data_IF_524509034931
#
_entry.id   IF_524509034931
#
_cell.length_a   1.000
_cell.length_b   1.000
_cell.length_c   1.000
_cell.angle_alpha   90.00
_cell.angle_beta   90.00
_cell.angle_gamma   90.00
#
_symmetry.space_group_name_H-M   'P 1'
#
loop_
_entity.id
_entity.type
_entity.pdbx_description
1 polymer ?
#
# COMPACT_ATOMS: atom_id res chain seq x y z
N UNK A 1 15.13 -1.56 -9.60
CA UNK A 1 13.89 -1.23 -9.80
C UNK A 1 13.45 -1.27 -8.52
N UNK A 2 12.27 -0.92 -7.62
CA UNK A 2 11.65 -0.85 -6.81
C UNK A 2 10.61 -2.20 -6.85
N UNK A 3 10.32 -2.62 -5.41
CA UNK A 3 9.76 -3.75 -5.32
C UNK A 3 9.12 -3.85 -4.25
N UNK A 4 7.54 -4.18 -5.28
CA UNK A 4 6.45 -4.73 -4.05
C UNK A 4 6.61 -5.65 -3.41
N UNK A 5 6.53 -5.96 -2.18
CA UNK A 5 6.24 -6.71 -1.38
C UNK A 5 4.87 -6.46 -0.65
N UNK A 6 4.65 -7.79 -0.53
CA UNK A 6 2.83 -8.06 0.12
C UNK A 6 3.10 -8.24 2.09
N UNK A 7 2.46 -7.89 2.68
CA UNK A 7 2.64 -8.33 4.22
C UNK A 7 2.18 -9.39 4.60
N UNK A 8 2.82 -10.03 5.15
CA UNK A 8 2.13 -12.05 4.99
C UNK A 8 1.20 -11.94 6.58
N UNK A 9 0.71 -10.44 7.44
CA UNK A 9 0.51 -10.22 8.32
C UNK A 9 -1.41 -10.80 8.14
N UNK A 10 -1.56 -11.71 9.26
CA UNK A 10 -2.90 -12.16 9.00
C UNK A 10 -3.82 -10.94 9.54
N UNK A 11 -3.90 -10.53 9.59
CA UNK A 11 -4.61 -8.89 10.02
C UNK A 11 -5.92 -9.12 10.47
N UNK A 12 -6.76 -10.12 11.21
CA UNK A 12 -8.22 -10.04 11.36
C UNK A 12 -8.75 -9.64 12.54
N UNK A 13 -7.64 -9.28 13.49
CA UNK A 13 -7.61 -8.20 14.73
C UNK A 13 -8.63 -7.30 14.69
N UNK A 14 -9.43 -6.96 15.40
CA UNK A 14 -10.39 -5.77 15.14
C UNK A 14 -9.44 -4.56 14.83
N UNK A 15 -8.29 -4.51 16.03
CA UNK A 15 -7.42 -3.19 15.69
C UNK A 15 -6.42 -3.37 14.65
N UNK A 16 -6.41 -3.97 13.81
CA UNK A 16 -5.55 -4.40 13.15
C UNK A 16 -5.14 -3.31 12.14
N UNK A 17 -6.32 -2.34 11.85
CA UNK A 17 -5.90 -1.38 11.27
C UNK A 17 -5.36 -0.04 11.86
N UNK A 18 -5.63 -0.03 13.29
CA UNK A 18 -5.04 1.18 14.29
C UNK A 18 -3.05 0.62 14.02
N UNK A 19 -3.27 -0.38 14.46
CA UNK A 19 -1.70 -0.97 14.90
C UNK A 19 -1.00 -1.09 14.14
N UNK A 20 -1.42 -1.27 12.60
CA UNK A 20 -0.37 -1.23 11.24
C UNK A 20 -0.23 0.24 10.82
N UNK A 21 -0.96 0.84 10.77
CA UNK A 21 -1.35 2.47 10.53
C UNK A 21 -0.28 3.31 11.63
N UNK A 22 -0.86 3.36 12.84
CA UNK A 22 -0.02 3.63 13.82
C UNK A 22 1.86 3.49 13.91
N UNK A 23 2.01 1.45 13.05
CA UNK A 23 3.09 1.46 13.56
C UNK A 23 4.29 1.72 12.41
N UNK A 24 3.40 1.64 11.71
CA UNK A 24 4.00 1.48 9.80
C UNK A 24 3.86 3.04 9.05
N UNK A 25 2.59 3.08 8.54
CA UNK A 25 2.48 4.51 8.24
C UNK A 25 3.00 5.78 8.78
N UNK A 26 2.58 5.81 9.68
CA UNK A 26 2.71 7.12 10.64
C UNK A 26 4.57 7.46 11.24
N UNK A 27 4.83 6.40 11.47
CA UNK A 27 6.28 6.69 12.91
C UNK A 27 7.09 7.02 11.66
N UNK A 28 8.18 8.07 11.56
CA UNK A 28 9.26 8.47 10.92
C UNK A 28 8.81 8.68 9.86
N UNK A 29 7.64 8.83 9.09
CA UNK A 29 7.52 9.11 7.49
C UNK A 29 7.94 10.62 7.65
N UNK A 30 7.97 10.72 6.32
CA UNK A 30 8.37 11.59 5.85
C UNK A 30 7.29 12.76 5.40
N UNK A 31 6.46 12.01 4.52
CA UNK A 31 5.44 11.95 3.93
C UNK A 31 4.13 11.64 4.49
N UNK A 32 2.63 11.37 4.58
CA UNK A 32 1.91 10.50 4.78
C UNK A 32 0.66 11.16 3.55
N UNK A 33 -0.02 10.44 2.75
CA UNK A 33 -0.99 11.20 2.23
C UNK A 33 -2.02 10.02 2.23
N UNK A 34 -3.37 9.81 1.18
CA UNK A 34 -4.09 8.56 1.04
C UNK A 34 -5.40 9.10 0.22
N UNK A 35 -5.98 8.71 -0.85
CA UNK A 35 -6.95 8.40 -1.51
C UNK A 35 -8.11 7.23 -1.25
N UNK A 36 -9.18 8.27 -1.38
CA UNK A 36 -10.45 8.48 -0.80
C UNK A 36 -11.15 7.92 0.43
N UNK A 37 -9.83 8.93 1.14
CA UNK A 37 -9.52 8.53 2.50
C UNK A 37 -8.61 10.20 3.20
N UNK A 38 -9.01 10.55 4.53
CA UNK A 38 -8.60 11.66 5.37
C UNK A 38 -7.32 10.56 5.85
N UNK A 39 -5.94 10.88 5.90
CA UNK A 39 -5.05 10.06 6.38
C UNK A 39 -4.76 10.65 7.85
N UNK A 40 -5.43 11.01 8.74
CA UNK A 40 -5.29 11.65 9.89
C UNK A 40 -6.59 10.61 10.26
N UNK A 41 -7.38 10.31 9.82
CA UNK A 41 -8.59 9.47 10.32
C UNK A 41 -8.39 8.41 9.42
N UNK A 42 -7.53 7.87 9.28
CA UNK A 42 -7.62 6.67 8.09
C UNK A 42 -8.15 5.12 8.80
N UNK A 43 -7.76 4.83 9.84
CA UNK A 43 -8.70 3.72 10.35
C UNK A 43 -10.07 3.57 10.81
N UNK A 44 -10.74 4.81 11.61
CA UNK A 44 -11.91 5.31 11.88
C UNK A 44 -12.74 5.65 10.47
N UNK A 45 -12.12 6.25 9.33
CA UNK A 45 -13.15 5.99 8.48
C UNK A 45 -12.93 4.65 7.74
N UNK A 46 -11.94 4.11 7.76
CA UNK A 46 -11.88 2.19 7.32
C UNK A 46 -12.78 1.45 7.93
N UNK A 47 -12.90 1.73 9.63
CA UNK A 47 -13.93 1.00 10.48
C UNK A 47 -15.10 1.58 9.68
N UNK A 48 -15.58 2.90 9.87
CA UNK A 48 -16.38 3.46 9.42
C UNK A 48 -17.43 2.53 7.64
N UNK A 49 -16.54 2.34 6.87
CA UNK A 49 -16.95 1.78 5.55
C UNK A 49 -17.24 0.08 5.97
N UNK A 50 -16.54 -0.26 6.98
CA UNK A 50 -17.42 -1.73 7.11
C UNK A 50 -18.34 -1.66 7.98
N UNK A 51 -18.40 -1.08 8.67
CA UNK A 51 -19.56 -0.93 9.64
C UNK A 51 -20.69 -0.91 9.08
N UNK A 52 -20.72 0.44 7.68
CA UNK A 52 -21.98 0.51 6.74
C UNK A 52 -22.55 -0.77 5.88
N UNK A 53 -21.14 -1.56 5.55
CA UNK A 53 -20.91 -2.58 5.01
C UNK A 53 -22.11 -3.91 5.48
N UNK A 54 -21.72 -3.88 6.84
CA UNK A 54 -22.03 -5.31 7.69
C UNK A 54 -20.47 -5.99 7.76
N UNK A 55 -19.48 -5.34 7.38
CA UNK A 55 -17.97 -6.51 6.97
C UNK A 55 -17.27 -6.64 7.75
N UNK A 56 -17.43 -6.53 9.13
CA UNK A 56 -16.79 -5.99 10.66
C UNK A 56 -15.55 -7.03 10.52
N UNK A 57 -15.90 -8.76 10.20
CA UNK A 57 -15.40 -9.91 10.77
C UNK A 57 -14.50 -10.07 9.48
N UNK A 58 -13.50 -10.98 9.64
CA UNK A 58 -12.05 -11.63 9.21
C UNK A 58 -10.77 -10.68 8.89
N UNK A 59 -9.99 -10.84 7.59
CA UNK A 59 -9.08 -9.78 7.63
C UNK A 59 -9.67 -8.26 7.72
N UNK A 60 -8.86 -7.18 8.04
CA UNK A 60 -9.15 -6.10 8.11
C UNK A 60 -8.80 -5.24 6.76
N UNK A 61 -6.81 -5.83 6.39
CA UNK A 61 -6.54 -4.93 5.95
C UNK A 61 -5.90 -5.69 4.88
N UNK A 62 -5.27 -4.74 3.55
CA UNK A 62 -4.11 -5.39 2.71
C UNK A 62 -2.56 -4.16 3.30
N UNK A 63 -1.56 -4.57 3.35
CA UNK A 63 -0.20 -4.19 3.40
C UNK A 63 0.80 -4.33 2.46
N UNK A 64 1.00 -3.19 1.25
CA UNK A 64 1.89 -3.21 0.53
C UNK A 64 2.78 -2.44 0.73
N UNK A 65 4.14 -2.98 0.55
CA UNK A 65 5.53 -1.71 0.90
C UNK A 65 6.12 -1.98 -0.46
N UNK A 66 6.22 -0.64 -1.42
CA UNK A 66 7.67 -0.40 -2.21
C UNK A 66 8.86 0.10 -1.80
N UNK A 67 9.49 -0.69 -2.06
CA UNK A 67 10.83 -0.75 -1.68
C UNK A 67 11.51 0.04 -2.51
N UNK A 68 12.86 0.49 -2.66
CA UNK A 68 13.49 1.10 -3.63
C UNK A 68 14.72 0.82 -3.01
N UNK A 69 15.61 0.11 -4.08
CA UNK A 69 17.25 -0.15 -3.95
C UNK A 69 18.11 1.01 -3.23
N UNK A 70 19.57 0.58 -3.16
CA UNK A 70 20.37 1.67 -2.39
C UNK A 70 21.06 2.23 -3.52
N UNK A 71 20.79 2.11 -5.13
CA UNK A 71 21.11 2.40 -6.35
C UNK A 71 20.00 3.79 -6.58
N UNK A 72 18.80 2.97 -6.53
CA UNK A 72 17.67 3.80 -6.54
C UNK A 72 17.80 4.99 -6.17
N UNK A 73 17.55 4.56 -4.72
CA UNK A 73 17.25 5.71 -3.04
C UNK A 73 18.71 6.56 -3.08
N UNK A 74 19.94 6.92 -3.69
CA UNK A 74 20.28 7.56 -4.29
C UNK A 74 19.81 8.51 -5.30
N UNK A 75 18.92 8.46 -5.99
CA UNK A 75 18.68 9.01 -7.12
C UNK A 75 17.30 9.64 -6.66
N UNK A 76 16.99 9.88 -5.43
CA UNK A 76 15.58 10.08 -5.01
C UNK A 76 16.05 11.74 -3.99
N UNK A 77 15.90 12.95 -4.40
CA UNK A 77 16.60 13.87 -3.58
C UNK A 77 15.70 14.34 -2.77
N UNK A 78 13.95 13.60 -2.74
CA UNK A 78 13.34 14.43 -1.48
C UNK A 78 12.28 13.22 -1.46
N UNK A 79 10.83 13.09 -0.21
CA UNK A 79 10.42 12.48 -0.27
C UNK A 79 9.07 13.17 -1.02
N UNK A 80 9.50 14.14 -1.54
CA UNK A 80 7.93 14.31 -2.62
C UNK A 80 8.34 14.12 -4.07
N UNK A 81 9.50 13.31 -4.13
CA UNK A 81 9.57 12.80 -6.06
C UNK A 81 8.61 11.25 -5.92
N UNK A 82 8.67 10.88 -4.85
CA UNK A 82 7.77 9.70 -4.54
C UNK A 82 6.51 9.92 -4.28
N UNK A 83 6.13 10.98 -4.05
CA UNK A 83 4.50 11.43 -3.56
C UNK A 83 4.05 11.03 -5.21
N UNK A 84 3.87 11.16 -6.72
CA UNK A 84 3.41 11.08 -7.92
C UNK A 84 3.58 9.46 -7.69
N UNK A 85 4.60 9.11 -7.33
CA UNK A 85 4.28 7.23 -7.23
C UNK A 85 3.41 6.37 -6.52
N UNK A 86 3.28 7.16 -5.27
CA UNK A 86 2.27 6.79 -3.96
C UNK A 86 1.01 7.13 -4.07
N UNK A 87 0.88 8.43 -4.99
CA UNK A 87 -0.78 8.28 -5.49
C UNK A 87 -1.51 7.79 -6.67
N UNK A 88 -0.40 7.55 -7.80
CA UNK A 88 -0.33 6.53 -8.61
C UNK A 88 -0.92 5.10 -8.91
N UNK A 89 -0.24 4.58 -7.09
CA UNK A 89 -0.34 3.36 -6.90
C UNK A 89 -1.90 3.42 -6.18
N UNK A 90 -2.03 4.26 -5.33
CA UNK A 90 -3.06 4.37 -4.57
C UNK A 90 -4.64 4.35 -5.89
N UNK A 91 -4.78 4.96 -6.75
CA UNK A 91 -5.52 5.39 -7.84
C UNK A 91 -5.21 4.02 -8.37
N UNK A 92 -5.02 3.12 -8.24
CA UNK A 92 -5.03 1.50 -8.55
C UNK A 92 -6.42 0.98 -8.05
N UNK A 93 -6.28 1.70 -7.10
CA UNK A 93 -7.40 0.65 -5.61
C UNK A 93 -8.79 1.93 -5.44
N UNK A 94 -8.66 2.84 -5.45
CA UNK A 94 -9.12 4.00 -5.08
C UNK A 94 -10.37 4.49 -5.61
N UNK A 95 -11.01 3.76 -6.64
CA UNK A 95 -12.64 3.78 -7.59
C UNK A 95 -13.34 2.69 -6.46
N UNK A 96 -12.43 1.96 -5.81
CA UNK A 96 -13.44 0.67 -4.36
C UNK A 96 -12.85 0.93 -3.46
N UNK A 97 -11.81 1.06 -3.61
CA UNK A 97 -11.23 0.64 -1.88
C UNK A 97 -10.24 1.94 -1.38
N UNK A 98 -10.44 2.27 0.18
CA UNK A 98 -9.72 3.42 0.86
C UNK A 98 -8.06 3.15 1.12
N UNK A 99 -7.23 4.01 1.11
CA UNK A 99 -5.79 3.53 0.59
C UNK A 99 -5.16 4.61 1.56
N UNK A 100 -4.48 4.39 2.28
CA UNK A 100 -3.23 5.67 3.37
C UNK A 100 -1.63 4.69 3.00
N UNK A 101 -0.92 5.77 2.99
CA UNK A 101 0.15 5.62 2.85
C UNK A 101 1.45 6.50 3.44
N UNK A 102 2.02 5.70 4.02
CA UNK A 102 3.46 6.63 4.61
C UNK A 102 4.76 6.69 3.64
N UNK A 103 5.75 7.35 3.66
CA UNK A 103 6.74 7.43 2.82
C UNK A 103 7.89 7.70 3.70
N UNK A 104 8.65 6.87 3.30
CA UNK A 104 9.94 6.59 4.74
C UNK A 104 11.27 6.72 4.14
N UNK A 105 12.30 7.25 4.81
CA UNK A 105 13.50 6.82 4.20
C UNK A 105 14.21 6.82 5.68
N UNK A 106 14.60 5.35 5.80
CA UNK A 106 16.02 4.53 7.11
C UNK A 106 17.05 3.92 6.58
N UNK A 107 17.79 5.20 5.65
CA UNK A 107 18.79 4.73 4.72
C UNK A 107 18.49 3.95 3.24
N UNK A 108 17.11 3.55 3.36
CA UNK A 108 16.51 3.10 1.92
C UNK A 108 15.20 4.29 1.78
N UNK A 109 14.62 4.54 0.36
CA UNK A 109 13.43 4.99 0.66
C UNK A 109 12.68 3.60 0.26
N UNK A 110 11.36 4.17 1.18
CA UNK A 110 10.02 2.77 0.83
C UNK A 110 8.76 3.75 1.20
N UNK A 111 7.68 3.15 0.57
CA UNK A 111 6.20 3.11 0.43
C UNK A 111 5.39 2.13 1.32
N UNK A 112 4.83 2.32 2.82
CA UNK A 112 4.16 1.78 3.14
C UNK A 112 2.52 1.91 2.46
N UNK A 113 1.74 0.85 2.21
CA UNK A 113 0.55 1.28 2.11
C UNK A 113 -0.65 0.54 2.71
N UNK A 114 -1.41 0.80 3.15
CA UNK A 114 -2.29 0.32 4.15
C UNK A 114 -4.13 0.64 3.33
N UNK A 115 -4.16 -0.65 3.11
CA UNK A 115 -5.77 -0.72 2.14
C UNK A 115 -6.76 -1.01 2.96
N UNK A 116 -7.77 -0.56 2.83
CA UNK A 116 -9.19 -0.85 3.49
C UNK A 116 -9.67 -2.56 2.68
N UNK A 117 -9.56 -3.63 3.14
CA UNK A 117 -10.17 -5.02 2.63
C UNK A 117 -11.61 -5.11 1.88
N UNK A 118 -12.40 -3.41 2.64
CA UNK A 118 -13.98 -3.95 1.93
C UNK A 118 -13.94 -2.99 1.10
N UNK A 119 -14.99 -3.16 -0.15
CA UNK A 119 -14.49 -1.82 -1.11
C UNK A 119 -15.94 -0.87 -0.52
N UNK A 120 -15.95 0.37 -0.27
CA UNK A 120 -16.71 1.16 0.25
C UNK A 120 -17.91 1.50 -0.80
N UNK A 121 -17.66 0.76 -2.57
CA UNK A 121 -18.86 1.32 -3.23
C UNK A 121 -19.87 -0.28 -3.47
N UNK A 122 -19.07 -0.89 -3.20
CA UNK A 122 -19.91 -2.46 -3.35
C UNK A 122 -20.10 -3.56 -1.85
N UNK A 123 -19.19 -2.80 -0.83
CA UNK A 123 -19.13 -4.19 0.43
C UNK A 123 -18.00 -5.02 0.17
N UNK A 124 -17.75 -5.65 -1.48
CA UNK A 124 -16.85 -6.57 -1.74
C UNK A 124 -15.49 -6.38 -0.70
N UNK A 125 -15.31 -7.51 -0.80
CA UNK A 125 -13.56 -7.77 -0.04
C UNK A 125 -12.96 -8.39 -0.92
N UNK A 126 -11.62 -7.87 -0.59
CA UNK A 126 -10.52 -7.33 -1.61
C UNK A 126 -9.99 -9.08 -1.38
N UNK A 127 -10.33 -10.13 -2.61
CA UNK A 127 -9.83 -11.31 -1.97
C UNK A 127 -8.57 -11.71 -3.53
N UNK A 128 -7.32 -11.42 -3.52
CA UNK A 128 -6.24 -11.14 -5.03
C UNK A 128 -5.79 -12.49 -4.78
N UNK A 129 -5.52 -12.59 -6.16
CA UNK A 129 -4.99 -13.91 -6.69
C UNK A 129 -3.60 -13.95 -7.43
N UNK A 130 -2.89 -14.58 -7.28
CA UNK A 130 -1.55 -13.89 -8.23
C UNK A 130 -1.47 -13.13 -9.42
N UNK A 131 -2.71 -13.49 -10.08
CA UNK A 131 -3.12 -12.37 -11.41
C UNK A 131 -2.98 -11.23 -10.83
N UNK A 132 -3.79 -10.71 -9.91
CA UNK A 132 -3.83 -9.50 -9.26
C UNK A 132 -2.75 -8.74 -9.12
N UNK A 133 -1.85 -9.74 -8.20
CA UNK A 133 -0.71 -8.88 -7.58
C UNK A 133 0.64 -8.68 -9.20
N UNK A 134 0.84 -9.68 -10.00
CA UNK A 134 1.43 -9.55 -11.00
C UNK A 134 0.79 -8.63 -12.10
N UNK A 135 -0.59 -8.28 -11.98
CA UNK A 135 -1.43 -7.25 -12.78
C UNK A 135 -0.97 -5.88 -11.89
N UNK A 136 -0.85 -5.20 -10.67
CA UNK A 136 -0.68 -4.62 -9.87
C UNK A 136 1.05 -4.46 -10.13
N UNK A 137 2.35 -5.26 -9.93
CA UNK A 137 3.34 -5.05 -10.15
C UNK A 137 3.34 -4.42 -11.81
N UNK A 138 2.95 -4.83 -12.58
CA UNK A 138 3.06 -4.24 -13.94
C UNK A 138 2.95 -2.58 -13.96
N UNK A 139 1.58 -2.69 -13.71
CA UNK A 139 1.28 -1.22 -13.51
C UNK A 139 2.04 -0.10 -12.51
N UNK A 140 2.75 -0.78 -11.35
CA UNK A 140 3.70 0.17 -10.52
C UNK A 140 5.35 0.37 -11.19
N UNK A 141 5.26 -1.02 -12.27
CA UNK A 141 5.97 -0.65 -13.41
C UNK A 141 6.52 0.65 -13.96
N UNK A 142 5.10 0.58 -14.72
CA UNK A 142 4.56 1.65 -15.50
C UNK A 142 4.72 3.07 -14.98
N UNK A 143 4.57 3.35 -13.77
CA UNK A 143 4.04 4.57 -13.02
C UNK A 143 5.81 4.84 -12.79
N UNK A 144 6.36 3.25 -12.62
CA UNK A 144 8.09 4.34 -11.73
C UNK A 144 8.83 4.43 -13.00
N UNK A 145 8.67 4.66 -14.81
CA UNK A 145 9.18 4.26 -15.66
C UNK A 145 9.32 5.87 -16.15
N UNK A 146 8.73 6.81 -15.55
CA UNK A 146 9.47 8.11 -15.96
C UNK A 146 10.08 8.55 -14.84
N UNK A 147 11.05 8.37 -13.96
CA UNK A 147 11.93 8.11 -13.43
C UNK A 147 12.72 7.64 -14.47
N UNK A 148 14.44 8.30 -14.60
CA UNK A 148 15.28 7.37 -15.50
C UNK A 148 16.16 6.29 -15.15
N UNK A 149 15.06 5.21 -14.72
CA UNK A 149 15.53 3.97 -14.33
C UNK A 149 15.47 2.86 -15.55
N UNK A 150 16.66 3.08 -16.81
CA UNK A 150 17.31 1.07 -17.23
C UNK A 150 17.33 -0.25 -16.29
N UNK A 151 16.07 -0.32 -15.42
CA UNK A 151 16.21 -1.75 -15.08
C UNK A 151 15.14 -3.01 -15.06
N UNK A 152 15.63 -3.68 -15.51
CA UNK A 152 14.44 -4.88 -15.21
C UNK A 152 13.62 -5.79 -14.31
N UNK A 153 12.52 -5.74 -14.20
CA UNK A 153 11.36 -5.92 -13.34
C UNK A 153 11.95 -7.58 -12.73
N UNK A 154 12.34 -7.36 -11.32
CA UNK A 154 12.43 -8.74 -10.45
C UNK A 154 11.60 -8.39 -9.69
N UNK A 155 10.16 -9.54 -10.04
CA UNK A 155 9.06 -9.77 -8.84
C UNK A 155 10.02 -10.53 -8.58
N UNK A 156 10.25 -10.52 -7.00
CA UNK A 156 10.33 -11.82 -6.20
C UNK A 156 9.08 -11.94 -5.47
N UNK A 157 8.21 -13.00 -6.56
CA UNK A 157 7.83 -13.98 -5.69
C UNK A 157 8.04 -14.37 -4.66
N UNK A 158 7.34 -13.62 -3.38
CA UNK A 158 7.47 -13.82 -1.91
C UNK A 158 6.89 -15.07 -2.00
N UNK A 159 7.11 -16.59 -1.12
CA UNK A 159 6.35 -17.74 -1.06
C UNK A 159 5.13 -17.30 -1.04
N UNK A 160 4.05 -17.16 -1.24
CA UNK A 160 2.49 -17.15 -0.79
C UNK A 160 2.31 -18.20 0.11
N UNK A 161 2.42 -18.00 1.15
CA UNK A 161 2.40 -19.02 2.04
C UNK A 161 1.16 -18.92 2.48
N UNK A 162 0.18 -19.97 2.23
CA UNK A 162 -1.22 -20.04 2.03
C UNK A 162 -1.28 -20.80 3.83
N UNK A 163 -2.04 -19.81 4.03
CA UNK A 163 -2.84 -19.91 5.58
C UNK A 163 -4.56 -20.36 5.16
#
# INVERSE_FOLDING_TARGET
MPILKVADGNYINKDALEQVIHNYVFPRSLLTGGLSIDPIYAASQMHMAKDVTGQTDGRQLHHFILSFSDFESAKIDSANDLLYTAYRVCEYFSTEYQIVFGIHNNGKYHIHFVMNNISFVSGKRYSPNNSDYNNLAFYIYGVCLPVPFKSRLHIKQLPVLYY
#
